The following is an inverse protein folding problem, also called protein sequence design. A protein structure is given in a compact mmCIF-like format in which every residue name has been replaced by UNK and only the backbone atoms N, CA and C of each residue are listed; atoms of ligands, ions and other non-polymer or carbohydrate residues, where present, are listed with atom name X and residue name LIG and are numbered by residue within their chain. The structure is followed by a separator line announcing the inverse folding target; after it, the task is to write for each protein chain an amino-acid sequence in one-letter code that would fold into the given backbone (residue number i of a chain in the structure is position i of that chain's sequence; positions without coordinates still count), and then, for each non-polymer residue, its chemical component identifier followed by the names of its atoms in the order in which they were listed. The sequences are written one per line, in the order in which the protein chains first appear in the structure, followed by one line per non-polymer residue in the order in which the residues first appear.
data_IF_963652808838
#
_entry.id   IF_963652808838
#
_cell.length_a   1.000
_cell.length_b   1.000
_cell.length_c   1.000
_cell.angle_alpha   90.00
_cell.angle_beta   90.00
_cell.angle_gamma   90.00
#
_symmetry.space_group_name_H-M   'P 1'
#
loop_
_entity.id
_entity.type
_entity.pdbx_description
1 polymer ?
#
# COMPACT_ATOMS: atom_id res chain seq x y z
N UNK A 1 23.26 -2.64 -29.23
CA UNK A 1 21.93 -2.48 -29.47
C UNK A 1 21.64 -2.83 -30.89
N UNK A 2 20.64 -3.68 -31.46
CA UNK A 2 20.12 -4.00 -32.80
C UNK A 2 19.44 -3.14 -32.93
N UNK A 3 19.47 -2.69 -34.40
CA UNK A 3 18.63 -1.59 -35.14
C UNK A 3 17.08 -2.04 -34.70
N UNK A 4 15.94 -1.17 -34.49
CA UNK A 4 14.82 -1.37 -34.34
C UNK A 4 14.63 -1.72 -33.14
N UNK A 5 15.13 -2.12 -32.60
CA UNK A 5 14.80 -2.36 -30.79
C UNK A 5 14.56 -0.62 -30.42
N UNK A 6 13.05 -1.03 -29.65
CA UNK A 6 12.47 0.50 -28.65
C UNK A 6 12.38 0.15 -27.17
N UNK A 7 12.54 1.16 -27.04
CA UNK A 7 12.09 1.28 -25.45
C UNK A 7 10.88 0.63 -25.04
N UNK A 8 10.90 -0.54 -23.91
CA UNK A 8 9.84 -1.03 -23.28
C UNK A 8 8.33 0.20 -22.74
N UNK A 9 9.41 0.98 -22.32
CA UNK A 9 8.22 2.13 -21.36
C UNK A 9 8.08 2.93 -22.21
N UNK A 10 9.18 3.50 -23.27
CA UNK A 10 8.81 4.47 -24.11
C UNK A 10 9.32 4.00 -26.04
N UNK A 11 7.55 3.69 -25.71
CA UNK A 11 7.73 2.61 -27.63
C UNK A 11 8.04 3.92 -28.72
N UNK A 12 8.08 5.20 -28.70
CA UNK A 12 8.30 5.81 -29.95
C UNK A 12 9.68 6.02 -29.26
N UNK A 13 10.52 5.80 -28.68
CA UNK A 13 11.82 6.14 -28.66
C UNK A 13 13.09 4.64 -28.38
N UNK A 14 13.40 5.12 -29.56
CA UNK A 14 14.32 3.63 -30.72
C UNK A 14 15.29 3.99 -29.52
N UNK A 15 16.07 2.50 -29.07
CA UNK A 15 16.95 2.38 -28.36
C UNK A 15 18.46 1.32 -29.43
N UNK A 16 18.35 1.40 -31.10
CA UNK A 16 18.56 0.63 -31.91
C UNK A 16 20.05 1.91 -32.00
N UNK A 17 21.25 0.93 -32.18
CA UNK A 17 22.85 1.65 -32.60
C UNK A 17 23.61 2.19 -30.96
N UNK A 18 22.55 2.29 -29.99
CA UNK A 18 23.39 2.50 -28.39
C UNK A 18 24.11 1.27 -27.93
N UNK A 19 25.39 1.82 -27.25
CA UNK A 19 26.32 1.32 -26.63
C UNK A 19 26.81 1.43 -25.18
N UNK A 20 26.70 -0.31 -25.27
CA UNK A 20 27.22 0.12 -23.53
C UNK A 20 27.92 -1.36 -23.44
N UNK A 21 28.40 -1.54 -21.84
CA UNK A 21 29.00 -2.94 -21.38
C UNK A 21 27.77 -3.24 -20.61
N UNK A 22 27.94 -4.78 -21.01
CA UNK A 22 27.08 -5.93 -19.90
C UNK A 22 27.63 -6.13 -18.63
N UNK A 23 27.27 -5.54 -17.65
CA UNK A 23 27.21 -5.49 -16.28
C UNK A 23 26.65 -6.33 -15.69
N UNK A 24 25.67 -6.79 -15.88
CA UNK A 24 24.63 -8.42 -15.25
C UNK A 24 24.27 -9.28 -16.49
N UNK A 25 24.82 -10.11 -16.27
CA UNK A 25 23.41 -11.77 -17.09
C UNK A 25 22.42 -12.13 -15.76
N UNK A 26 21.43 -12.30 -16.11
CA UNK A 26 20.27 -13.20 -14.99
C UNK A 26 20.44 -14.63 -16.04
N UNK A 27 19.62 -15.65 -14.73
CA UNK A 27 19.48 -16.88 -15.85
C UNK A 27 18.25 -17.05 -16.74
N UNK A 28 17.51 -15.89 -17.00
CA UNK A 28 17.04 -15.87 -17.93
C UNK A 28 16.81 -15.21 -19.38
N UNK A 29 18.52 -15.14 -19.12
CA UNK A 29 19.29 -14.49 -20.63
C UNK A 29 18.83 -12.97 -20.68
N UNK A 30 18.24 -12.42 -19.68
CA UNK A 30 18.40 -11.31 -19.27
C UNK A 30 19.91 -10.17 -19.11
N UNK A 31 19.70 -9.61 -19.73
CA UNK A 31 20.93 -8.81 -20.01
C UNK A 31 20.83 -7.24 -19.44
N UNK A 32 21.47 -6.75 -18.06
CA UNK A 32 21.85 -5.54 -18.08
C UNK A 32 22.87 -4.69 -18.35
N UNK A 33 22.71 -3.83 -19.23
CA UNK A 33 23.38 -2.90 -20.11
C UNK A 33 23.88 -1.65 -19.72
N UNK A 34 24.83 -1.26 -19.17
CA UNK A 34 25.05 0.35 -18.60
C UNK A 34 25.71 0.91 -20.02
N UNK A 35 25.35 2.14 -20.46
CA UNK A 35 25.64 2.91 -21.48
C UNK A 35 26.89 3.49 -21.69
N UNK A 36 27.50 3.27 -22.49
CA UNK A 36 28.67 4.17 -22.74
C UNK A 36 28.60 5.74 -22.15
N UNK A 37 29.69 6.04 -22.34
CA UNK A 37 29.49 7.89 -21.69
C UNK A 37 29.12 8.68 -23.26
N UNK A 38 29.36 7.81 -24.37
CA UNK A 38 29.74 8.15 -25.69
C UNK A 38 28.07 8.31 -26.14
N UNK A 39 27.19 6.95 -25.60
CA UNK A 39 25.92 6.69 -25.95
C UNK A 39 25.45 8.05 -24.72
N UNK A 40 25.28 8.06 -23.71
CA UNK A 40 25.05 9.12 -22.54
C UNK A 40 24.71 10.24 -23.33
N UNK A 41 25.83 11.08 -23.90
CA UNK A 41 26.34 12.19 -23.89
C UNK A 41 24.95 12.29 -25.50
N UNK A 42 25.33 11.12 -26.44
CA UNK A 42 24.42 11.23 -27.45
C UNK A 42 22.90 11.31 -26.96
N UNK A 43 22.62 10.50 -26.23
CA UNK A 43 21.05 10.48 -25.97
C UNK A 43 20.05 11.72 -26.34
N UNK A 44 19.20 11.96 -26.76
CA UNK A 44 18.03 12.48 -26.89
C UNK A 44 17.99 13.32 -25.85
N UNK A 45 17.42 14.60 -25.46
CA UNK A 45 17.31 15.20 -24.15
C UNK A 45 15.99 14.72 -23.92
N UNK A 46 14.90 14.69 -24.42
CA UNK A 46 13.93 13.99 -24.48
C UNK A 46 13.18 12.64 -23.53
N UNK A 47 14.28 11.46 -23.79
CA UNK A 47 14.48 10.53 -23.29
C UNK A 47 15.22 10.29 -21.64
N UNK A 48 16.10 11.57 -21.58
CA UNK A 48 16.56 12.00 -20.40
C UNK A 48 15.58 12.56 -19.39
N UNK A 49 14.91 13.36 -19.69
CA UNK A 49 13.42 14.07 -19.32
C UNK A 49 12.44 12.81 -18.67
N UNK A 50 12.31 12.09 -19.71
CA UNK A 50 10.99 11.46 -19.54
C UNK A 50 11.78 10.21 -18.77
N UNK A 51 12.79 9.38 -18.13
CA UNK A 51 13.69 8.83 -17.00
C UNK A 51 13.01 9.61 -15.86
N UNK A 52 13.61 10.86 -15.88
CA UNK A 52 14.19 12.09 -14.82
C UNK A 52 12.26 11.47 -13.96
N UNK A 53 11.72 12.00 -14.88
CA UNK A 53 10.18 11.94 -14.60
C UNK A 53 9.62 10.54 -13.75
N UNK A 54 9.85 9.50 -14.39
CA UNK A 54 9.45 8.71 -14.14
C UNK A 54 10.50 7.86 -12.88
N UNK A 55 11.42 8.40 -12.47
CA UNK A 55 12.33 8.03 -11.41
C UNK A 55 12.77 6.79 -11.91
N UNK A 56 12.73 6.53 -13.22
CA UNK A 56 13.57 5.65 -14.04
C UNK A 56 15.12 5.64 -14.14
N UNK A 57 16.15 4.73 -13.78
CA UNK A 57 17.86 4.71 -14.18
C UNK A 57 17.70 4.93 -15.37
N UNK A 58 18.15 5.89 -15.84
CA UNK A 58 18.60 5.62 -17.28
C UNK A 58 20.16 6.09 -17.85
N UNK A 59 20.95 5.57 -17.02
CA UNK A 59 22.43 4.56 -16.95
C UNK A 59 22.44 3.72 -17.58
N UNK A 60 21.85 2.83 -17.10
CA UNK A 60 21.51 0.87 -17.33
C UNK A 60 20.28 0.71 -18.13
N UNK A 61 19.87 -0.65 -18.60
CA UNK A 61 18.31 -0.79 -18.98
C UNK A 61 18.84 -2.43 -19.16
N UNK A 62 17.55 -3.27 -19.15
CA UNK A 62 17.52 -4.65 -19.26
C UNK A 62 17.13 -4.89 -20.69
N UNK A 63 17.80 -5.68 -21.56
CA UNK A 63 17.36 -6.62 -22.61
C UNK A 63 17.53 -8.10 -22.78
N UNK A 64 16.76 -8.75 -23.43
CA UNK A 64 17.22 -9.84 -24.10
C UNK A 64 18.28 -10.08 -24.51
N UNK A 65 19.11 -11.13 -24.54
CA UNK A 65 20.12 -11.45 -25.47
C UNK A 65 19.93 -11.43 -26.69
N UNK A 66 18.99 -11.57 -27.58
CA UNK A 66 18.35 -11.84 -28.72
C UNK A 66 18.10 -10.09 -29.36
N UNK A 67 18.23 -8.85 -28.07
CA UNK A 67 18.42 -7.43 -29.23
C UNK A 67 19.54 -7.03 -28.64
N UNK A 68 20.60 -7.89 -28.82
CA UNK A 68 22.10 -7.52 -27.89
C UNK A 68 22.95 -7.86 -29.76
N UNK A 69 23.94 -6.98 -29.90
CA UNK A 69 24.97 -7.41 -31.12
C UNK A 69 26.25 -6.97 -30.80
N UNK A 70 27.78 -7.79 -30.47
CA UNK A 70 28.31 -6.74 -30.70
C UNK A 70 29.16 -6.13 -31.05
N UNK A 71 29.10 -4.50 -30.26
CA UNK A 71 29.79 -3.42 -30.76
C UNK A 71 31.04 -3.54 -31.98
N UNK A 72 30.87 -2.99 -32.67
CA UNK A 72 32.16 -2.92 -33.71
C UNK A 72 33.32 -1.90 -33.34
N UNK A 73 32.68 -1.02 -32.14
CA UNK A 73 33.58 -0.19 -31.81
C UNK A 73 33.58 1.45 -32.76
N UNK A 74 34.05 2.69 -32.39
CA UNK A 74 33.79 4.07 -33.06
C UNK A 74 32.75 4.57 -32.29
N UNK A 75 32.70 5.68 -33.12
CA UNK A 75 31.28 6.44 -32.03
C UNK A 75 29.76 5.70 -32.52
N UNK A 76 28.81 5.56 -31.49
CA UNK A 76 27.68 4.87 -31.37
C UNK A 76 26.58 6.14 -32.14
N UNK A 77 26.03 4.88 -33.79
CA UNK A 77 24.81 5.20 -34.96
C UNK A 77 23.81 4.66 -33.82
N UNK A 78 23.52 6.28 -33.35
CA UNK A 78 22.29 6.33 -32.15
C UNK A 78 20.78 6.43 -33.35
N UNK A 79 19.89 5.68 -33.53
CA UNK A 79 18.49 5.64 -34.23
C UNK A 79 18.12 6.83 -33.47
N UNK A 80 17.82 7.89 -34.13
CA UNK A 80 17.10 9.50 -33.37
C UNK A 80 15.25 9.03 -33.39
N UNK A 81 15.08 9.71 -32.67
CA UNK A 81 13.44 9.64 -32.79
C UNK A 81 13.16 10.38 -33.96
N UNK A 82 12.77 9.68 -35.05
CA UNK A 82 12.00 10.76 -36.17
C UNK A 82 10.76 11.09 -36.12
N UNK A 83 9.96 10.71 -35.46
CA UNK A 83 8.33 11.13 -35.21
C UNK A 83 7.57 11.24 -34.02
N UNK A 84 8.78 12.38 -32.96
CA UNK A 84 7.96 12.35 -31.79
C UNK A 84 7.48 14.07 -31.89
N UNK A 85 6.09 13.52 -32.75
CA UNK A 85 4.95 14.73 -32.63
C UNK A 85 3.63 13.99 -31.63
N UNK A 86 3.91 14.50 -29.70
CA UNK A 86 2.64 14.23 -29.35
C UNK A 86 1.78 14.96 -30.12
N UNK A 87 0.50 14.36 -29.65
CA UNK A 87 -0.89 14.85 -29.55
C UNK A 87 -0.67 15.78 -28.68
N UNK A 88 -1.51 16.99 -29.23
CA UNK A 88 -1.87 18.45 -28.65
C UNK A 88 -2.97 17.86 -27.11
N UNK A 89 -1.99 18.09 -25.88
CA UNK A 89 -3.05 18.22 -24.66
C UNK A 89 -4.24 18.86 -24.53
N UNK A 90 -5.29 17.80 -24.37
CA UNK A 90 -6.75 18.30 -24.60
C UNK A 90 -7.17 18.86 -23.05
N UNK A 91 -7.44 20.34 -22.96
CA UNK A 91 -7.83 20.82 -21.60
C UNK A 91 -9.24 19.90 -21.18
N UNK A 92 -9.44 19.38 -22.09
CA UNK A 92 -11.05 18.50 -21.77
C UNK A 92 -10.86 16.81 -21.01
N UNK A 93 -9.67 16.62 -21.22
CA UNK A 93 -9.28 15.64 -20.82
C UNK A 93 -8.65 15.18 -19.61
N UNK A 94 -9.03 14.44 -18.37
CA UNK A 94 -8.16 14.53 -17.11
C UNK A 94 -6.94 14.48 -17.31
N UNK A 95 -6.73 13.48 -17.91
CA UNK A 95 -5.34 12.64 -17.88
C UNK A 95 -4.04 13.79 -18.69
N UNK A 96 -5.00 14.44 -19.53
CA UNK A 96 -3.80 15.91 -20.22
C UNK A 96 -3.99 17.23 -19.49
N UNK A 97 -4.93 17.35 -18.56
CA UNK A 97 -5.30 17.93 -17.35
C UNK A 97 -3.72 17.85 -16.47
N UNK A 98 -3.56 16.46 -15.94
CA UNK A 98 -2.37 16.62 -15.37
C UNK A 98 -1.45 16.13 -15.65
N UNK A 99 -1.39 15.66 -16.91
CA UNK A 99 -0.61 15.47 -17.82
C UNK A 99 0.20 17.58 -18.26
N UNK A 100 -0.67 18.13 -18.04
CA UNK A 100 0.08 19.73 -18.35
C UNK A 100 0.40 20.49 -16.81
N UNK A 101 0.36 19.42 -15.68
CA UNK A 101 0.58 19.80 -14.31
C UNK A 101 2.39 19.63 -14.27
N UNK A 102 2.67 18.45 -15.04
CA UNK A 102 4.08 18.19 -14.84
C UNK A 102 5.00 18.19 -15.83
N UNK A 103 4.16 19.62 -17.27
CA UNK A 103 4.92 19.67 -18.36
C UNK A 103 5.25 18.25 -19.42
N UNK A 104 4.64 17.69 -19.00
CA UNK A 104 4.55 16.10 -19.85
C UNK A 104 3.58 16.63 -21.68
N UNK A 105 3.63 15.33 -22.21
CA UNK A 105 3.25 14.85 -23.31
C UNK A 105 2.34 14.51 -23.38
N UNK A 106 1.23 13.94 -24.03
CA UNK A 106 0.54 13.18 -24.51
C UNK A 106 0.73 11.53 -24.27
N UNK A 107 2.27 11.32 -24.78
CA UNK A 107 2.28 9.88 -24.87
C UNK A 107 3.08 9.49 -23.63
N UNK A 108 3.07 10.48 -22.59
CA UNK A 108 3.98 10.16 -21.19
C UNK A 108 3.38 9.42 -20.32
N UNK A 109 3.59 8.72 -19.34
CA UNK A 109 2.57 8.03 -18.55
C UNK A 109 2.61 9.60 -17.09
N UNK A 110 1.66 9.13 -16.25
CA UNK A 110 1.43 9.95 -15.14
C UNK A 110 2.78 9.74 -14.53
N UNK A 111 3.32 10.69 -13.23
CA UNK A 111 4.38 10.43 -12.26
C UNK A 111 3.45 9.39 -11.24
N UNK A 112 4.31 8.43 -10.83
CA UNK A 112 3.72 8.15 -9.34
C UNK A 112 3.80 9.06 -8.28
N UNK A 113 3.06 8.94 -7.67
CA UNK A 113 3.10 9.63 -6.06
C UNK A 113 4.39 9.65 -5.35
N UNK A 114 5.05 10.73 -5.48
CA UNK A 114 6.74 10.50 -4.92
C UNK A 114 6.28 11.72 -3.57
N UNK A 115 7.42 12.15 -3.22
CA UNK A 115 7.87 13.44 -2.61
C UNK A 115 8.00 14.82 -3.76
N UNK A 116 8.91 14.36 -4.11
CA UNK A 116 8.97 15.54 -5.65
C UNK A 116 7.25 15.84 -6.61
N UNK A 117 7.19 14.59 -7.02
CA UNK A 117 5.88 14.58 -7.91
C UNK A 117 4.70 15.52 -6.99
N UNK A 118 4.05 15.27 -5.86
CA UNK A 118 3.61 15.91 -4.47
C UNK A 118 3.74 17.37 -4.55
N UNK A 119 4.90 17.77 -4.48
CA UNK A 119 5.55 19.53 -4.47
C UNK A 119 5.63 19.77 -5.53
N UNK A 120 5.56 19.20 -6.94
CA UNK A 120 5.30 20.22 -8.17
C UNK A 120 3.56 20.36 -8.62
N UNK A 121 2.86 19.41 -7.87
CA UNK A 121 1.42 19.39 -7.75
C UNK A 121 1.12 20.17 -6.82
N UNK A 122 1.11 20.31 -5.57
CA UNK A 122 1.21 20.87 -4.47
C UNK A 122 1.55 22.56 -5.09
N UNK A 123 2.45 23.46 -5.54
CA UNK A 123 2.82 24.39 -5.73
C UNK A 123 1.87 24.72 -7.25
N UNK A 124 1.65 23.82 -8.10
CA UNK A 124 0.12 24.00 -9.17
C UNK A 124 -1.07 24.74 -8.47
N UNK A 125 -1.68 23.34 -7.64
CA UNK A 125 -2.41 23.86 -6.82
C UNK A 125 -2.42 25.18 -5.80
N UNK A 126 -1.62 25.35 -5.34
CA UNK A 126 -1.29 26.82 -4.45
C UNK A 126 -1.81 27.97 -5.33
N UNK A 127 -1.08 27.66 -6.76
CA UNK A 127 -1.03 29.11 -7.57
C UNK A 127 -2.99 29.29 -8.03
N UNK A 128 -3.65 28.10 -8.15
CA UNK A 128 -4.66 28.38 -8.87
C UNK A 128 -5.92 27.81 -8.41
N UNK A 129 -5.75 27.28 -6.82
CA UNK A 129 -6.92 27.38 -6.27
C UNK A 129 -6.83 28.57 -5.69
N UNK A 130 -8.92 29.21 -5.25
CA UNK A 130 -9.35 30.66 -5.20
C UNK A 130 -10.02 29.97 -3.99
N UNK A 131 -9.63 30.59 -2.71
CA UNK A 131 -9.91 30.33 -1.49
C UNK A 131 -10.74 31.60 -0.89
N UNK A 132 -11.36 31.26 -0.02
CA UNK A 132 -12.29 30.05 0.54
C UNK A 132 -13.04 29.51 -0.26
N UNK A 133 -13.06 28.08 -0.32
CA UNK A 133 -14.36 27.57 -0.91
C UNK A 133 -15.28 26.51 -0.14
N UNK A 134 -16.20 25.74 -0.90
CA UNK A 134 -16.97 24.85 -0.05
C UNK A 134 -16.67 23.93 -0.48
N UNK A 135 -16.27 22.65 0.54
CA UNK A 135 -16.14 21.33 0.15
C UNK A 135 -17.16 20.38 1.42
N UNK A 136 -17.02 18.89 1.08
CA UNK A 136 -17.74 18.26 1.80
C UNK A 136 -16.68 17.36 2.48
N UNK A 137 -16.67 17.10 3.82
CA UNK A 137 -15.92 15.60 4.39
C UNK A 137 -16.64 14.71 4.13
N UNK A 138 -15.92 13.70 3.94
CA UNK A 138 -16.55 12.50 3.80
C UNK A 138 -15.47 11.56 5.24
N UNK A 139 -16.18 12.11 6.38
CA UNK A 139 -15.73 11.75 8.05
C UNK A 139 -15.45 10.54 7.82
N UNK A 140 -14.47 9.57 7.90
CA UNK A 140 -14.39 8.09 8.13
C UNK A 140 -14.24 7.95 9.80
N UNK A 141 -15.61 9.14 10.16
CA UNK A 141 -15.94 8.16 11.61
C UNK A 141 -16.17 6.36 11.17
N UNK A 142 -15.55 6.04 12.39
CA UNK A 142 -15.34 4.44 12.26
C UNK A 142 -17.20 3.88 12.45
N UNK A 143 -18.22 4.01 12.08
CA UNK A 143 -19.49 3.89 11.76
C UNK A 143 -19.77 3.94 10.46
N UNK A 144 -20.22 2.88 10.40
CA UNK A 144 -20.63 2.33 8.47
C UNK A 144 -21.22 3.48 7.49
N UNK A 145 -21.78 4.55 8.23
CA UNK A 145 -22.78 5.87 7.79
C UNK A 145 -21.59 7.18 7.54
N UNK A 146 -21.17 6.91 6.40
CA UNK A 146 -20.62 8.60 5.59
C UNK A 146 -21.12 9.50 5.98
N UNK A 147 -21.17 10.17 6.62
CA UNK A 147 -21.94 11.77 6.83
C UNK A 147 -20.81 12.46 6.65
N UNK A 148 -21.62 13.33 5.64
CA UNK A 148 -20.77 13.97 4.65
C UNK A 148 -21.31 15.34 5.86
N UNK A 149 -19.88 16.01 5.76
CA UNK A 149 -19.96 17.65 6.89
C UNK A 149 -19.39 18.40 6.20
N UNK A 150 -20.13 19.38 5.99
CA UNK A 150 -19.95 20.68 4.92
C UNK A 150 -18.49 21.63 5.97
N UNK A 151 -17.58 21.85 4.75
CA UNK A 151 -16.25 22.00 5.47
C UNK A 151 -16.24 23.71 4.71
N UNK A 152 -15.17 24.18 5.22
CA UNK A 152 -14.85 25.29 4.12
C UNK A 152 -13.23 25.35 4.06
N UNK A 153 -12.57 25.28 2.34
CA UNK A 153 -11.17 24.97 2.68
C UNK A 153 -10.61 26.69 2.98
N UNK A 154 -9.92 27.05 3.73
CA UNK A 154 -9.32 28.03 3.41
C UNK A 154 -7.92 28.40 3.08
N UNK A 155 -7.45 27.61 2.93
CA UNK A 155 -5.87 27.60 2.30
C UNK A 155 -5.45 26.08 2.16
N UNK A 156 -4.37 26.08 1.65
CA UNK A 156 -3.22 24.94 1.61
C UNK A 156 -2.40 24.40 2.80
N UNK A 157 -2.13 23.27 3.59
CA UNK A 157 -1.37 23.65 4.35
C UNK A 157 0.31 23.75 4.26
N UNK A 158 0.98 23.78 5.05
CA UNK A 158 2.30 24.20 4.70
C UNK A 158 3.20 23.24 3.80
N UNK A 159 3.96 23.16 2.96
CA UNK A 159 4.92 22.52 2.22
C UNK A 159 5.29 21.33 2.86
N UNK A 160 5.81 21.64 4.20
CA UNK A 160 6.27 20.49 5.10
C UNK A 160 5.82 19.68 5.44
N UNK A 161 4.28 19.46 5.00
CA UNK A 161 3.47 18.67 5.72
C UNK A 161 3.10 17.83 4.55
N UNK A 162 3.72 17.60 3.41
CA UNK A 162 3.72 16.65 2.05
C UNK A 162 4.24 15.27 2.63
N UNK A 163 2.75 14.23 2.70
CA UNK A 163 2.88 12.94 2.94
C UNK A 163 2.44 12.14 1.39
N UNK A 164 3.81 11.44 1.71
CA UNK A 164 3.46 10.15 0.31
C UNK A 164 1.85 9.69 0.29
N UNK A 165 1.50 8.94 1.95
CA UNK A 165 0.24 8.66 2.22
C UNK A 165 -0.73 9.41 2.43
N UNK A 166 -0.99 10.52 2.73
CA UNK A 166 -2.14 11.68 2.99
C UNK A 166 -1.90 12.55 1.72
N UNK A 167 -1.12 12.88 1.33
CA UNK A 167 -0.62 13.67 -0.01
C UNK A 167 -0.90 15.10 0.70
N UNK A 168 -1.57 16.34 -0.40
CA UNK A 168 -1.97 17.96 -0.45
C UNK A 168 -2.63 17.52 0.55
N UNK A 169 -2.28 18.50 1.67
CA UNK A 169 -3.11 18.25 3.00
C UNK A 169 -3.72 20.04 2.99
N UNK A 170 -5.04 19.97 3.66
CA UNK A 170 -5.61 21.54 3.51
C UNK A 170 -6.36 22.08 4.73
N UNK A 171 -6.35 23.57 5.16
CA UNK A 171 -6.29 23.76 6.27
C UNK A 171 -7.93 24.15 5.97
N UNK A 172 -8.48 23.20 6.76
CA UNK A 172 -10.09 24.03 6.73
C UNK A 172 -11.34 23.99 7.97
N UNK A 173 -12.52 24.81 7.56
CA UNK A 173 -13.28 25.59 8.79
C UNK A 173 -14.27 24.89 8.55
N UNK A 174 -14.49 24.30 10.06
CA UNK A 174 -15.50 23.20 10.41
C UNK A 174 -16.39 23.79 11.27
N UNK A 175 -17.98 23.61 11.73
CA UNK A 175 -18.39 23.99 13.00
C UNK A 175 -17.81 24.15 14.15
N UNK A 176 -17.00 22.92 14.29
CA UNK A 176 -16.19 22.84 15.67
C UNK A 176 -15.16 23.64 15.84
N UNK A 177 -14.49 24.03 14.85
CA UNK A 177 -13.20 24.80 14.52
C UNK A 177 -12.58 24.47 13.68
N UNK A 178 -10.95 25.16 13.35
CA UNK A 178 -10.29 24.72 12.39
C UNK A 178 -9.91 23.25 12.79
N UNK A 179 -9.20 22.36 11.06
CA UNK A 179 -8.93 21.44 11.26
C UNK A 179 -7.95 21.06 9.82
N UNK A 180 -7.22 20.44 9.66
CA UNK A 180 -6.58 20.01 8.35
C UNK A 180 -7.06 18.53 8.12
N UNK A 181 -7.44 18.76 6.71
CA UNK A 181 -7.56 17.42 5.91
C UNK A 181 -6.81 16.89 5.04
N UNK A 182 -6.61 16.19 4.19
CA UNK A 182 -6.28 15.57 3.04
C UNK A 182 -7.43 16.20 1.96
N UNK A 183 -6.51 16.45 0.75
CA UNK A 183 -7.58 17.25 -0.22
C UNK A 183 -8.25 16.06 -1.09
N UNK A 184 -7.66 14.77 -1.12
CA UNK A 184 -7.94 13.78 -1.84
C UNK A 184 -9.20 13.02 -0.62
N UNK A 185 -9.42 13.45 0.45
CA UNK A 185 -10.62 13.23 1.00
C UNK A 185 -11.80 14.33 1.31
N UNK A 186 -10.93 15.46 0.38
CA UNK A 186 -12.27 16.21 0.13
C UNK A 186 -12.90 16.57 -1.08
N UNK A 187 -14.57 16.62 -0.74
CA UNK A 187 -15.73 16.60 -1.70
C UNK A 187 -15.97 17.99 -2.38
N UNK A 188 -15.29 18.80 -3.12
CA UNK A 188 -15.23 19.75 -3.33
C UNK A 188 -16.56 19.42 -4.38
N UNK A 189 -17.43 20.64 -4.11
CA UNK A 189 -18.99 21.11 -4.79
C UNK A 189 -18.69 21.46 -5.94
N UNK A 190 -19.71 20.69 -7.01
CA UNK A 190 -19.38 21.08 -8.77
C UNK A 190 -19.75 23.18 -8.35
N UNK A 191 -20.30 23.62 -7.32
CA UNK A 191 -20.75 25.24 -7.52
C UNK A 191 -19.63 25.81 -7.14
N UNK A 192 -18.39 25.22 -6.54
CA UNK A 192 -16.71 25.66 -6.48
C UNK A 192 -16.57 26.43 -7.86
N UNK A 193 -17.03 25.43 -9.06
CA UNK A 193 -16.29 26.34 -10.27
C UNK A 193 -15.11 25.50 -10.68
N UNK A 194 -13.95 26.41 -11.52
CA UNK A 194 -12.58 26.23 -11.17
C UNK A 194 -12.16 25.14 -10.04
N UNK A 195 -12.25 25.01 -8.82
CA UNK A 195 -11.52 24.69 -7.92
C UNK A 195 -11.92 23.02 -8.26
N UNK A 196 -13.54 22.81 -7.92
CA UNK A 196 -13.88 21.24 -8.31
C UNK A 196 -13.02 20.69 -9.34
N UNK A 197 -12.92 21.06 -10.79
CA UNK A 197 -12.11 20.61 -11.34
C UNK A 197 -10.50 19.70 -11.43
N UNK A 198 -9.92 21.68 -10.51
CA UNK A 198 -8.84 21.05 -9.70
C UNK A 198 -8.44 20.25 -9.18
N UNK A 199 -8.96 20.08 -7.99
CA UNK A 199 -8.85 19.25 -6.58
C UNK A 199 -9.50 17.68 -7.02
N UNK A 200 -10.29 17.38 -8.74
CA UNK A 200 -10.91 16.23 -9.07
C UNK A 200 -9.36 15.74 -9.76
N UNK A 201 -8.89 16.42 -10.29
CA UNK A 201 -7.37 16.48 -11.35
C UNK A 201 -6.75 15.67 -10.31
N UNK A 202 -6.18 16.61 -9.25
CA UNK A 202 -5.37 16.11 -8.15
C UNK A 202 -5.89 14.58 -7.64
N UNK A 203 -6.93 14.17 -7.64
CA UNK A 203 -7.88 13.31 -6.71
C UNK A 203 -7.78 11.90 -7.71
N UNK A 204 -7.77 12.33 -8.96
CA UNK A 204 -7.90 10.94 -9.73
C UNK A 204 -6.60 10.48 -9.61
N UNK A 205 -5.43 11.54 -9.96
CA UNK A 205 -4.20 10.93 -9.69
C UNK A 205 -3.13 10.87 -8.67
N UNK A 206 -3.35 10.93 -7.49
CA UNK A 206 -3.02 10.76 -6.23
C UNK A 206 -4.14 9.36 -5.83
N UNK A 207 -5.27 9.03 -6.01
CA UNK A 207 -5.65 7.70 -5.94
C UNK A 207 -5.28 6.70 -7.17
N UNK A 208 -4.55 6.93 -8.13
CA UNK A 208 -4.01 6.38 -9.21
C UNK A 208 -5.34 5.58 -9.96
N UNK A 209 -6.59 6.33 -10.04
CA UNK A 209 -7.65 6.30 -10.10
C UNK A 209 -6.94 6.63 -12.27
N UNK A 210 -6.42 7.76 -12.46
CA UNK A 210 -6.01 7.69 -13.81
C UNK A 210 -4.53 6.90 -14.05
N UNK A 211 -4.91 5.51 -14.42
CA UNK A 211 -4.02 4.04 -14.80
C UNK A 211 -5.14 3.41 -16.04
N UNK A 212 -4.68 3.14 -17.21
CA UNK A 212 -4.77 1.99 -18.34
C UNK A 212 -5.80 1.19 -18.08
N UNK A 213 -7.26 1.73 -19.06
CA UNK A 213 -8.05 1.30 -19.66
C UNK A 213 -7.32 0.69 -20.84
N UNK A 214 -6.52 0.48 -21.19
CA UNK A 214 -5.93 -0.01 -22.57
C UNK A 214 -5.77 -1.46 -22.29
N UNK A 215 -5.63 -2.50 -21.46
CA UNK A 215 -5.37 -3.66 -21.70
C UNK A 215 -5.91 -4.82 -20.75
N UNK A 216 -7.62 -4.53 -19.73
CA UNK A 216 -8.08 -4.89 -19.42
C UNK A 216 -9.15 -5.74 -20.49
N UNK A 217 -8.61 -6.85 -21.55
CA UNK A 217 -8.89 -7.19 -22.46
C UNK A 217 -10.82 -7.49 -21.96
N UNK A 218 -11.08 -7.15 -22.99
CA UNK A 218 -13.05 -7.24 -23.01
C UNK A 218 -13.14 -8.61 -23.11
N UNK A 219 -13.41 -9.21 -21.91
CA UNK A 219 -13.60 -10.64 -21.68
C UNK A 219 -15.33 -10.67 -20.66
N UNK A 220 -15.66 -9.73 -20.66
CA UNK A 220 -17.13 -9.92 -20.34
C UNK A 220 -18.27 -9.02 -21.75
N UNK A 221 -17.95 -10.47 -22.42
CA UNK A 221 -19.40 -10.71 -23.35
C UNK A 221 -19.97 -11.04 -22.46
N UNK A 222 -21.20 -10.55 -21.71
CA UNK A 222 -22.36 -10.83 -20.97
C UNK A 222 -23.26 -10.36 -21.98
N UNK A 223 -23.86 -11.27 -22.75
CA UNK A 223 -25.49 -10.73 -23.55
C UNK A 223 -26.21 -10.58 -22.40
N UNK A 224 -26.59 -9.22 -22.29
CA UNK A 224 -27.38 -8.59 -21.18
C UNK A 224 -28.64 -8.53 -22.56
N UNK A 225 -29.40 -9.36 -22.82
CA UNK A 225 -30.43 -9.19 -23.51
C UNK A 225 -31.34 -8.08 -23.21
N UNK A 226 -32.07 -7.22 -23.68
CA UNK A 226 -32.27 -5.81 -23.53
C UNK A 226 -34.11 -6.56 -23.73
N UNK A 227 -34.36 -6.74 -22.25
CA UNK A 227 -36.02 -6.51 -22.39
C UNK A 227 -36.34 -5.13 -22.26
N UNK A 228 -37.08 -4.51 -22.91
CA UNK A 228 -38.16 -3.26 -23.53
C UNK A 228 -38.58 -2.86 -22.32
N UNK A 229 -37.63 -1.68 -22.02
CA UNK A 229 -38.52 -0.72 -21.00
C UNK A 229 -38.96 0.54 -21.31
N UNK A 230 -40.44 0.78 -21.63
CA UNK A 230 -41.10 1.62 -22.53
C UNK A 230 -40.68 2.75 -21.38
N UNK A 231 -40.64 3.99 -22.44
CA UNK A 231 -40.62 5.02 -22.02
C UNK A 231 -41.74 6.00 -21.88
N UNK A 232 -41.70 6.51 -20.15
CA UNK A 232 -42.93 7.31 -19.71
C UNK A 232 -42.27 8.60 -19.56
N UNK A 233 -42.87 9.71 -20.55
CA UNK A 233 -42.62 10.53 -20.97
C UNK A 233 -43.67 11.26 -19.84
N UNK A 234 -43.00 12.25 -18.70
CA UNK A 234 -43.31 12.79 -17.37
C UNK A 234 -42.54 13.70 -17.43
N UNK A 235 -42.76 14.86 -17.74
CA UNK A 235 -42.75 16.21 -17.54
C UNK A 235 -42.86 16.52 -16.01
N UNK A 236 -42.00 17.03 -15.23
CA UNK A 236 -42.34 17.99 -14.35
C UNK A 236 -41.18 17.96 -13.52
N UNK A 237 -40.44 18.99 -13.12
CA UNK A 237 -39.83 19.62 -11.38
C UNK A 237 -38.33 19.23 -12.23
N UNK A 238 -37.33 19.80 -12.49
CA UNK A 238 -36.15 19.49 -11.98
C UNK A 238 -35.31 19.80 -10.94
N UNK A 239 -35.85 19.24 -9.74
CA UNK A 239 -35.19 18.91 -8.89
C UNK A 239 -33.80 18.41 -9.37
N UNK A 240 -33.04 19.47 -9.16
CA UNK A 240 -31.16 19.00 -9.21
C UNK A 240 -30.67 17.97 -8.22
N UNK A 241 -31.42 16.49 -8.65
CA UNK A 241 -30.86 15.71 -8.29
C UNK A 241 -29.35 15.47 -8.49
N UNK A 242 -28.88 15.85 -7.20
CA UNK A 242 -27.30 15.58 -7.35
C UNK A 242 -27.18 14.18 -7.59
N UNK A 243 -26.60 13.58 -8.55
CA UNK A 243 -26.75 12.50 -9.13
C UNK A 243 -25.67 11.87 -8.46
N UNK A 244 -25.99 11.42 -6.86
CA UNK A 244 -25.12 10.31 -6.32
C UNK A 244 -24.46 9.40 -7.04
N UNK A 245 -23.49 9.62 -7.83
CA UNK A 245 -22.63 8.62 -8.32
C UNK A 245 -22.08 7.75 -7.07
N UNK A 246 -22.88 6.52 -6.80
CA UNK A 246 -22.19 5.55 -5.99
C UNK A 246 -20.91 4.86 -6.62
N UNK A 247 -19.59 6.32 -6.44
CA UNK A 247 -18.43 5.54 -5.89
C UNK A 247 -18.63 4.33 -5.47
N UNK A 248 -18.54 2.72 -5.76
CA UNK A 248 -18.73 1.72 -5.42
C UNK A 248 -17.33 1.66 -5.00
N UNK A 249 -17.20 1.95 -4.18
CA UNK A 249 -15.93 2.18 -3.08
C UNK A 249 -16.11 0.56 -2.72
N UNK A 250 -15.61 -0.58 -3.36
CA UNK A 250 -15.89 -2.24 -3.17
C UNK A 250 -14.99 -2.10 -2.01
N UNK A 251 -15.81 -2.78 -0.76
CA UNK A 251 -14.73 -2.93 0.68
C UNK A 251 -13.82 -4.12 0.21
N UNK A 252 -12.92 -3.76 0.47
CA UNK A 252 -11.43 -4.69 0.34
C UNK A 252 -11.70 -5.66 0.86
N UNK A 253 -12.67 -6.65 0.37
CA UNK A 253 -13.18 -7.99 0.72
C UNK A 253 -11.40 -8.51 1.27
N UNK A 254 -10.88 -8.57 0.48
CA UNK A 254 -9.58 -9.26 0.41
C UNK A 254 -8.98 -9.15 1.75
N UNK A 255 -9.21 -7.88 2.57
CA UNK A 255 -8.53 -7.70 3.86
C UNK A 255 -9.16 -8.37 5.45
N UNK A 256 -10.39 -8.59 4.76
CA UNK A 256 -11.97 -9.54 5.48
C UNK A 256 -11.48 -10.79 5.43
N UNK A 257 -10.80 -11.04 4.22
CA UNK A 257 -9.89 -12.88 4.30
C UNK A 257 -8.48 -12.87 4.73
N UNK A 258 -7.77 -11.96 4.48
CA UNK A 258 -6.35 -12.07 4.45
C UNK A 258 -5.99 -11.44 5.77
N UNK A 259 -6.74 -10.98 6.58
CA UNK A 259 -6.13 -10.68 8.49
C UNK A 259 -6.74 -12.05 8.88
N UNK A 260 -7.99 -12.61 9.11
CA UNK A 260 -7.73 -14.03 9.40
C UNK A 260 -6.93 -15.03 8.92
N UNK A 261 -6.35 -15.54 7.97
CA UNK A 261 -5.91 -16.22 7.34
C UNK A 261 -4.30 -16.00 7.59
N UNK A 262 -3.76 -14.94 7.96
CA UNK A 262 -2.57 -14.81 8.74
C UNK A 262 -2.36 -14.85 9.75
N UNK A 263 -3.52 -14.63 10.82
CA UNK A 263 -3.75 -15.56 11.93
C UNK A 263 -3.50 -16.70 12.20
N UNK A 264 -4.41 -17.19 11.19
CA UNK A 264 -4.10 -18.86 11.60
C UNK A 264 -2.98 -19.56 11.12
N UNK A 265 -2.43 -18.86 9.61
CA UNK A 265 -0.74 -19.05 9.61
C UNK A 265 0.27 -18.90 10.82
N UNK A 266 -0.14 -17.80 11.15
CA UNK A 266 1.15 -17.14 12.13
C UNK A 266 0.69 -18.39 13.43
N UNK A 267 -0.63 -18.28 13.88
CA UNK A 267 -0.72 -19.43 14.97
C UNK A 267 -0.55 -20.93 14.49
N UNK A 268 -0.64 -21.09 13.50
CA UNK A 268 -0.14 -22.75 12.79
C UNK A 268 1.52 -23.03 13.20
N UNK A 269 2.00 -21.88 12.54
CA UNK A 269 3.65 -22.01 12.86
C UNK A 269 4.66 -21.77 14.05
N UNK A 270 3.97 -21.02 14.61
CA UNK A 270 4.11 -20.25 16.04
C UNK A 270 4.06 -21.99 16.91
N UNK A 271 2.74 -22.13 16.85
CA UNK A 271 2.25 -23.71 17.78
C UNK A 271 3.29 -24.68 17.41
N UNK A 272 3.74 -24.83 15.86
CA UNK A 272 4.63 -26.10 15.54
C UNK A 272 5.87 -25.86 16.31
N UNK A 273 6.59 -24.62 16.11
CA UNK A 273 7.72 -24.03 16.73
C UNK A 273 8.02 -24.84 18.31
N UNK A 274 6.71 -24.41 18.73
CA UNK A 274 6.83 -24.42 20.12
C UNK A 274 6.42 -26.17 20.64
N UNK A 275 6.11 -26.20 19.97
CA UNK A 275 5.56 -27.53 20.42
C UNK A 275 6.45 -28.99 19.88
N UNK A 276 7.47 -28.45 18.77
CA UNK A 276 8.83 -29.27 19.07
C UNK A 276 9.67 -29.31 19.75
N UNK A 277 10.57 -27.64 20.23
CA UNK A 277 10.96 -27.46 21.33
C UNK A 277 10.44 -28.19 22.78
N UNK A 278 9.26 -27.82 23.05
CA UNK A 278 8.51 -28.74 24.30
C UNK A 278 8.70 -29.66 24.22
N UNK A 279 8.07 -30.63 23.29
CA UNK A 279 8.30 -32.02 23.25
C UNK A 279 9.62 -32.52 23.80
N UNK A 280 11.05 -31.94 23.14
CA UNK A 280 12.60 -32.39 22.88
C UNK A 280 13.19 -32.23 24.53
N UNK A 281 12.81 -30.74 24.49
CA UNK A 281 13.80 -29.65 25.78
C UNK A 281 13.03 -29.82 27.00
N UNK A 282 13.36 -30.71 28.01
CA UNK A 282 12.54 -30.51 29.47
C UNK A 282 12.80 -29.05 29.94
N UNK A 283 13.34 -28.04 29.64
CA UNK A 283 13.54 -26.81 29.93
C UNK A 283 12.92 -25.92 28.95
N UNK A 284 12.38 -26.45 27.65
CA UNK A 284 11.41 -24.95 27.06
C UNK A 284 10.04 -25.10 27.99
N UNK A 285 9.37 -25.71 28.38
CA UNK A 285 8.37 -25.94 28.85
C UNK A 285 8.40 -24.28 29.85
N UNK A 286 9.68 -24.50 30.73
CA UNK A 286 9.72 -23.86 31.94
C UNK A 286 10.09 -22.31 31.46
N UNK A 287 11.27 -21.91 30.13
CA UNK A 287 11.47 -20.90 29.51
C UNK A 287 10.91 -20.43 28.91
N UNK A 288 9.21 -20.95 28.57
CA UNK A 288 8.34 -20.23 27.37
C UNK A 288 7.24 -19.91 28.47
N UNK A 289 6.97 -20.68 29.82
CA UNK A 289 6.55 -19.77 30.86
C UNK A 289 6.91 -18.77 31.53
N UNK A 290 7.98 -18.76 31.66
CA UNK A 290 8.71 -17.43 32.64
C UNK A 290 8.54 -16.45 31.42
N UNK A 291 9.44 -16.95 30.38
CA UNK A 291 9.14 -15.40 28.86
C UNK A 291 7.93 -14.97 28.91
N UNK A 292 6.84 -15.84 28.59
CA UNK A 292 5.36 -15.53 28.19
C UNK A 292 5.13 -14.74 29.09
N UNK A 293 4.99 -14.48 30.64
CA UNK A 293 4.40 -14.17 31.88
C UNK A 293 4.99 -12.82 32.00
N UNK A 294 6.47 -12.90 32.54
CA UNK A 294 7.27 -11.58 32.18
C UNK A 294 6.92 -10.42 31.16
N UNK A 295 7.48 -10.78 29.45
CA UNK A 295 7.21 -10.16 28.62
C UNK A 295 5.69 -9.93 28.58
N UNK A 296 4.73 -10.86 28.59
CA UNK A 296 3.59 -10.43 28.38
C UNK A 296 3.17 -9.29 29.65
N UNK A 297 3.61 -9.14 30.77
CA UNK A 297 3.17 -8.67 31.64
C UNK A 297 4.21 -7.01 31.05
N UNK A 298 5.07 -7.08 30.95
CA UNK A 298 6.01 -5.78 30.65
C UNK A 298 5.23 -5.13 29.27
N UNK A 299 4.86 -5.54 28.09
CA UNK A 299 4.24 -4.98 26.70
C UNK A 299 2.54 -4.72 27.13
N UNK A 300 2.25 -5.76 28.43
CA UNK A 300 0.67 -5.24 28.67
C UNK A 300 0.48 -3.61 29.68
N UNK A 301 1.97 -3.70 30.73
CA UNK A 301 1.70 -2.48 31.01
C UNK A 301 2.30 -1.03 29.95
N UNK A 302 3.15 -1.26 29.39
CA UNK A 302 3.19 -0.11 27.85
C UNK A 302 2.52 0.00 27.15
N UNK A 303 1.75 -1.18 26.90
CA UNK A 303 0.75 -0.19 25.97
C UNK A 303 -0.61 -0.15 26.48
N UNK A 304 -1.48 -0.44 27.88
CA UNK A 304 -1.85 0.49 28.86
C UNK A 304 -1.81 1.69 29.00
N UNK A 305 -0.46 2.26 29.01
CA UNK A 305 -0.25 3.55 28.99
C UNK A 305 0.31 4.44 28.03
N UNK A 306 0.62 3.56 26.69
CA UNK A 306 0.44 4.26 25.36
C UNK A 306 -0.52 4.70 24.99
N UNK A 307 -0.96 5.77 23.99
CA UNK A 307 -2.18 6.36 23.45
C UNK A 307 -2.20 5.89 22.24
N UNK A 308 -2.62 4.83 22.06
CA UNK A 308 -2.05 3.82 20.48
C UNK A 308 -3.58 4.31 19.92
N UNK A 309 -2.96 5.13 18.71
CA UNK A 309 -3.60 5.53 18.03
C UNK A 309 -4.27 4.23 16.98
N UNK A 310 -4.19 3.25 17.34
CA UNK A 310 -3.93 2.08 16.17
C UNK A 310 -5.62 1.59 16.47
N UNK A 311 -5.95 2.39 18.00
CA UNK A 311 -7.19 1.78 18.38
C UNK A 311 -8.77 2.69 17.75
N UNK A 312 -8.68 3.54 17.22
CA UNK A 312 -9.55 4.12 16.51
C UNK A 312 -10.97 3.49 16.65
N UNK A 313 -11.16 2.18 16.40
CA UNK A 313 -12.26 1.61 15.89
C UNK A 313 -13.14 1.60 17.71
N UNK A 314 -12.34 1.76 18.54
CA UNK A 314 -12.57 1.11 20.34
C UNK A 314 -13.35 2.29 20.63
N UNK A 315 -14.50 2.00 21.70
CA UNK A 315 -14.95 2.85 22.29
C UNK A 315 -14.30 3.42 23.25
N UNK A 316 -14.11 4.75 24.07
CA UNK A 316 -13.42 5.47 24.56
C UNK A 316 -12.47 4.72 26.04
N UNK A 317 -13.96 3.94 26.48
CA UNK A 317 -14.33 3.65 27.69
C UNK A 317 -13.79 2.13 28.01
N UNK A 318 -13.15 1.38 26.07
CA UNK A 318 -12.75 0.06 26.33
C UNK A 318 -11.41 0.02 25.94
N UNK A 319 -10.97 0.90 25.43
CA UNK A 319 -9.20 1.72 24.70
C UNK A 319 -8.63 1.37 25.43
N UNK A 320 -8.22 1.24 26.94
CA UNK A 320 -7.42 0.67 28.36
C UNK A 320 -7.22 -0.68 28.44
N UNK A 321 -8.71 -1.49 28.19
CA UNK A 321 -8.64 -2.66 28.84
C UNK A 321 -8.32 -3.27 27.55
N UNK A 322 -8.70 -2.96 26.32
CA UNK A 322 -8.86 -4.01 25.48
C UNK A 322 -6.70 -3.54 24.75
N UNK A 323 -6.24 -2.58 24.85
CA UNK A 323 -5.10 -1.91 24.68
C UNK A 323 -4.21 -2.48 25.26
N UNK A 324 -4.37 -3.08 26.83
CA UNK A 324 -4.10 -4.04 27.95
C UNK A 324 -4.45 -5.43 27.44
N UNK A 325 -5.17 -5.93 27.17
CA UNK A 325 -5.22 -7.04 26.81
C UNK A 325 -4.06 -7.60 25.35
N UNK A 326 -4.19 -6.87 24.26
CA UNK A 326 -3.35 -6.88 23.16
C UNK A 326 -1.95 -7.03 23.42
N UNK A 327 -1.71 -5.70 24.54
CA UNK A 327 -0.41 -6.29 24.71
C UNK A 327 0.25 -7.17 25.93
N UNK A 328 -0.84 -7.79 26.92
CA UNK A 328 -0.31 -9.28 27.29
C UNK A 328 -0.57 -9.88 26.10
N UNK A 329 -1.73 -10.34 25.36
CA UNK A 329 -1.12 -11.87 24.73
C UNK A 329 -0.39 -11.46 23.47
N UNK A 330 0.17 -10.24 22.83
CA UNK A 330 1.28 -10.14 22.00
C UNK A 330 2.52 -10.19 22.67
N UNK A 331 2.74 -9.69 23.90
CA UNK A 331 3.84 -9.80 24.93
C UNK A 331 3.77 -11.13 25.49
N UNK A 332 3.28 -12.04 25.55
CA UNK A 332 3.16 -13.38 26.03
C UNK A 332 3.53 -14.55 24.79
N UNK A 333 3.61 -14.50 23.20
CA UNK A 333 3.89 -15.03 22.29
C UNK A 333 4.75 -14.65 22.14
N UNK A 334 5.37 -13.57 22.24
CA UNK A 334 6.78 -12.76 22.04
C UNK A 334 7.89 -13.42 23.24
N UNK A 335 7.48 -13.33 24.33
CA UNK A 335 8.22 -14.06 25.65
C UNK A 335 8.43 -15.22 25.61
N UNK A 336 7.26 -16.30 25.36
CA UNK A 336 7.01 -17.51 24.77
C UNK A 336 8.21 -17.64 23.91
N UNK A 337 8.73 -17.05 22.67
CA UNK A 337 9.84 -16.91 21.76
C UNK A 337 11.05 -16.86 22.65
N UNK A 338 11.17 -16.20 23.06
CA UNK A 338 12.55 -15.43 23.51
C UNK A 338 12.77 -16.43 24.31
N UNK A 339 11.89 -16.99 25.31
CA UNK A 339 12.32 -18.23 26.49
C UNK A 339 12.60 -19.39 25.69
N UNK A 340 12.05 -19.52 25.06
CA UNK A 340 12.26 -20.80 23.93
C UNK A 340 13.65 -20.49 23.36
N UNK A 341 14.04 -19.90 22.91
CA UNK A 341 14.87 -19.26 21.91
C UNK A 341 16.39 -18.84 22.61
N UNK A 342 16.12 -18.65 23.99
CA UNK A 342 17.15 -19.05 24.80
C UNK A 342 17.70 -20.09 25.64
N UNK A 343 16.66 -21.31 25.50
CA UNK A 343 16.74 -22.92 26.06
C UNK A 343 17.37 -23.76 24.71
N UNK A 344 17.12 -22.93 23.44
CA UNK A 344 17.58 -23.58 21.93
C UNK A 344 18.45 -22.40 21.34
N UNK A 345 19.12 -21.95 22.19
CA UNK A 345 19.95 -21.03 21.99
C UNK A 345 20.85 -21.15 20.31
N UNK A 346 21.45 -22.66 20.27
CA UNK A 346 22.68 -22.70 19.55
C UNK A 346 21.80 -23.06 18.01
N UNK A 347 20.32 -23.17 17.92
CA UNK A 347 19.41 -23.56 17.01
C UNK A 347 18.96 -22.37 16.78
N UNK A 348 18.58 -21.41 17.47
CA UNK A 348 18.59 -19.89 17.09
C UNK A 348 18.99 -19.21 16.71
N UNK A 349 20.21 -19.07 17.02
CA UNK A 349 21.33 -18.33 16.51
C UNK A 349 21.67 -19.27 15.31
N UNK A 350 21.57 -20.42 14.80
CA UNK A 350 22.42 -20.55 13.81
C UNK A 350 21.18 -20.47 12.69
N UNK A 351 20.31 -20.60 12.72
CA UNK A 351 18.92 -20.34 12.38
C UNK A 351 18.45 -18.79 11.66
N UNK A 352 18.98 -17.77 12.99
CA UNK A 352 19.66 -15.95 12.70
C UNK A 352 20.57 -15.97 11.18
N UNK A 353 21.68 -17.09 11.51
CA UNK A 353 22.58 -16.71 10.88
C UNK A 353 22.59 -17.25 9.09
N UNK A 354 21.34 -18.34 9.49
CA UNK A 354 20.63 -18.77 8.07
C UNK A 354 20.02 -17.56 6.92
N UNK A 355 19.10 -16.94 7.85
CA UNK A 355 18.41 -16.41 7.15
C UNK A 355 18.80 -14.94 7.00
N UNK A 356 19.85 -14.07 7.45
CA UNK A 356 20.94 -13.33 7.61
C UNK A 356 21.40 -13.22 5.88
N UNK A 357 22.06 -14.80 5.67
CA UNK A 357 22.85 -14.73 4.44
C UNK A 357 22.05 -14.60 3.24
N UNK A 358 20.54 -15.67 3.90
CA UNK A 358 19.76 -15.85 2.33
C UNK A 358 18.87 -14.41 1.84
N UNK A 359 18.86 -13.34 3.02
CA UNK A 359 18.13 -12.21 2.93
C UNK A 359 18.98 -11.59 1.96
N UNK A 360 20.06 -11.32 2.70
CA UNK A 360 21.59 -10.64 1.42
C UNK A 360 21.66 -11.26 0.16
N UNK A 361 21.14 -12.40 0.23
CA UNK A 361 21.67 -13.43 -1.41
C UNK A 361 20.41 -13.02 -2.02
N UNK A 362 18.72 -12.28 -1.58
CA UNK A 362 17.86 -12.34 -2.04
C UNK A 362 17.66 -10.93 -2.19
N UNK A 363 17.82 -9.90 -1.40
CA UNK A 363 17.77 -8.28 -1.08
C UNK A 363 17.61 -7.92 -2.62
N UNK A 364 18.70 -8.27 -3.85
CA UNK A 364 19.08 -8.02 -4.79
C UNK A 364 17.66 -8.06 -5.83
N UNK A 365 17.04 -8.78 -5.60
CA UNK A 365 15.87 -9.02 -6.51
C UNK A 365 14.20 -8.63 -5.90
N UNK A 366 14.07 -8.13 -4.78
CA UNK A 366 12.78 -7.74 -4.05
C UNK A 366 13.36 -6.76 -3.49
N UNK A 367 13.11 -5.51 -3.89
CA UNK A 367 12.60 -4.51 -3.75
C UNK A 367 11.23 -3.95 -3.00
N UNK A 368 10.37 -4.60 -2.63
CA UNK A 368 8.96 -3.98 -2.21
C UNK A 368 9.23 -3.48 -1.29
N UNK A 369 8.43 -2.63 -1.07
CA UNK A 369 8.14 -1.00 0.43
C UNK A 369 7.77 -2.32 1.24
N UNK A 370 8.24 -3.27 2.07
CA UNK A 370 6.99 -3.96 2.73
C UNK A 370 6.64 -2.93 4.30
N UNK A 371 5.58 -2.10 3.85
CA UNK A 371 4.57 -1.84 4.68
C UNK A 371 3.72 -2.79 5.78
N UNK A 372 4.38 -3.88 5.63
CA UNK A 372 3.73 -4.79 6.74
C UNK A 372 4.33 -5.02 7.68
N UNK A 373 3.17 -5.20 8.87
CA UNK A 373 3.23 -4.71 10.52
C UNK A 373 4.60 -5.92 11.12
N UNK A 374 4.86 -7.22 10.10
CA UNK A 374 5.24 -8.30 10.79
C UNK A 374 6.85 -7.97 10.00
N UNK A 375 8.19 -7.83 11.23
CA UNK A 375 9.57 -8.16 10.70
C UNK A 375 9.85 -9.55 10.42
N UNK A 376 9.75 -10.36 9.17
CA UNK A 376 9.07 -11.64 9.30
C UNK A 376 10.72 -12.25 8.81
N UNK A 377 11.70 -11.81 8.75
CA UNK A 377 12.81 -11.88 8.79
C UNK A 377 13.97 -12.43 9.86
N UNK A 378 13.29 -11.66 11.02
CA UNK A 378 13.60 -11.31 12.39
C UNK A 378 13.48 -12.78 13.32
N UNK A 379 12.44 -13.24 12.65
CA UNK A 379 11.37 -14.05 13.42
C UNK A 379 11.24 -15.71 13.03
N UNK A 380 11.32 -15.74 11.41
CA UNK A 380 11.39 -16.86 10.92
C UNK A 380 12.74 -17.48 10.71
N UNK A 381 13.69 -16.85 10.77
CA UNK A 381 15.09 -17.77 11.21
C UNK A 381 14.96 -18.57 12.24
N UNK A 382 15.13 -18.08 13.31
CA UNK A 382 15.45 -18.26 15.19
C UNK A 382 14.19 -19.28 14.79
N UNK A 383 13.00 -19.47 14.37
CA UNK A 383 11.90 -20.40 14.50
C UNK A 383 12.41 -21.28 13.51
N UNK A 384 12.92 -21.77 12.84
CA UNK A 384 13.17 -22.48 12.19
C UNK A 384 14.68 -23.38 12.64
N UNK A 385 15.60 -22.52 12.54
CA UNK A 385 17.11 -22.94 13.85
C UNK A 385 16.14 -23.53 14.68
N UNK A 386 15.09 -23.33 15.91
CA UNK A 386 14.85 -24.03 16.72
C UNK A 386 14.14 -25.42 16.82
N UNK A 387 13.53 -25.47 15.53
CA UNK A 387 12.95 -26.96 14.81
C UNK A 387 13.55 -27.85 14.42
N UNK A 388 14.71 -27.25 13.90
CA UNK A 388 16.25 -27.95 13.10
C UNK A 388 16.91 -28.86 14.80
N UNK A 389 17.25 -27.60 15.93
CA UNK A 389 17.91 -28.33 17.14
C UNK A 389 17.17 -29.07 17.74
N UNK A 390 15.73 -29.42 17.72
CA UNK A 390 14.68 -30.29 18.41
C UNK A 390 14.93 -31.38 17.66
N UNK A 391 14.64 -31.30 16.18
CA UNK A 391 14.80 -32.10 15.48
C UNK A 391 16.28 -33.57 15.57
N UNK A 392 17.05 -32.24 15.45
CA UNK A 392 18.51 -33.57 15.98
C UNK A 392 18.79 -33.65 17.45
N UNK A 393 17.88 -33.43 18.41
CA UNK A 393 18.03 -34.48 19.30
C UNK A 393 17.28 -35.30 19.95
N UNK A 394 15.91 -35.11 18.90
CA UNK A 394 14.61 -36.22 19.03
C UNK A 394 13.79 -36.03 17.96
N UNK A 395 14.36 -36.49 16.37
CA UNK A 395 13.42 -36.45 15.69
C UNK A 395 12.18 -36.93 15.27
N UNK A 396 11.68 -38.26 16.38
CA UNK A 396 10.54 -38.56 16.22
C UNK A 396 9.48 -37.77 17.50
N UNK A 397 10.12 -37.35 18.34
CA UNK A 397 9.86 -36.49 19.61
C UNK A 397 9.31 -35.09 18.64
N UNK A 398 10.43 -34.31 17.65
CA UNK A 398 9.92 -33.17 17.74
C UNK A 398 9.13 -33.02 16.14
N UNK A 399 8.80 -34.15 15.65
CA UNK A 399 7.43 -33.96 14.58
C UNK A 399 6.24 -34.22 15.27
N UNK A 400 5.93 -35.39 16.27
CA UNK A 400 4.97 -35.12 17.39
C UNK A 400 4.50 -34.48 17.30
N UNK A 401 5.19 -33.34 18.27
CA UNK A 401 5.87 -31.99 19.15
C UNK A 401 5.15 -30.79 17.66
N UNK A 402 5.69 -30.95 17.06
CA UNK A 402 5.65 -29.85 15.49
C UNK A 402 4.19 -29.97 15.57
N UNK A 403 3.61 -31.22 14.88
CA UNK A 403 2.29 -31.57 14.59
C UNK A 403 1.03 -30.80 15.76
N UNK A 404 1.66 -31.80 16.84
CA UNK A 404 0.35 -31.39 18.14
C UNK A 404 0.20 -30.07 18.36
N UNK A 405 1.52 -29.43 18.43
CA UNK A 405 1.87 -27.92 18.72
C UNK A 405 1.00 -26.72 17.60
N UNK A 406 1.11 -27.30 16.12
CA UNK A 406 0.76 -26.51 15.30
C UNK A 406 -0.75 -26.82 15.15
N UNK A 407 -1.52 -28.12 15.09
CA UNK A 407 -3.18 -27.84 15.80
C UNK A 407 -3.52 -26.95 16.63
N UNK A 408 -2.69 -26.98 18.12
CA UNK A 408 -3.23 -26.12 19.07
C UNK A 408 -3.06 -24.65 18.91
N UNK A 409 -2.28 -24.50 17.94
CA UNK A 409 -1.34 -23.21 17.45
C UNK A 409 -2.56 -22.33 16.32
N UNK A 410 -3.28 -23.41 15.84
CA UNK A 410 -4.91 -23.62 15.05
C UNK A 410 -5.41 -22.97 15.81
N UNK A 411 -5.86 -24.15 16.98
CA UNK A 411 -7.04 -23.90 17.78
C UNK A 411 -6.87 -22.19 17.93
N UNK A 412 -5.98 -21.86 18.98
CA UNK A 412 -5.66 -20.28 19.47
C UNK A 412 -5.46 -19.43 18.19
N UNK A 413 -5.21 -19.68 17.34
CA UNK A 413 -5.52 -18.76 16.16
C UNK A 413 -7.19 -18.47 15.48
N UNK A 414 -8.02 -19.51 15.35
CA UNK A 414 -9.17 -19.43 15.14
C UNK A 414 -10.06 -18.88 16.72
N UNK A 415 -9.53 -19.20 17.72
CA UNK A 415 -10.32 -18.44 18.84
C UNK A 415 -10.04 -16.93 18.89
N UNK A 416 -8.79 -16.64 18.17
CA UNK A 416 -8.60 -14.91 18.02
C UNK A 416 -9.48 -14.46 17.10
N UNK A 417 -9.48 -15.36 15.82
CA UNK A 417 -10.21 -14.41 14.91
C UNK A 417 -11.75 -14.55 15.06
N UNK A 418 -11.73 -15.29 15.76
CA UNK A 418 -13.37 -15.39 16.39
C UNK A 418 -14.10 -14.15 17.34
N UNK A 419 -12.99 -13.77 18.31
CA UNK A 419 -12.48 -13.33 19.19
C UNK A 419 -13.29 -11.76 18.41
N UNK A 420 -11.71 -11.34 17.26
CA UNK A 420 -11.58 -10.45 16.10
C UNK A 420 -13.32 -9.92 15.56
N UNK A 421 -13.36 -10.92 14.96
CA UNK A 421 -15.05 -10.85 14.36
C UNK A 421 -16.58 -10.27 15.52
N UNK A 422 -15.88 -10.85 16.71
CA UNK A 422 -16.66 -10.74 18.02
C UNK A 422 -16.86 -8.93 18.41
N UNK A 423 -15.71 -8.82 18.36
CA UNK A 423 -15.52 -7.53 18.40
C UNK A 423 -15.90 -6.43 17.44
N UNK A 424 -15.74 -6.64 15.94
CA UNK A 424 -15.94 -6.20 14.95
C UNK A 424 -17.84 -5.96 14.88
N UNK A 425 -18.43 -7.15 15.23
CA UNK A 425 -20.02 -7.28 15.23
C UNK A 425 -20.16 -6.39 16.36
N UNK A 426 -19.98 -6.42 17.52
CA UNK A 426 -20.32 -5.16 18.27
C UNK A 426 -20.12 -3.95 18.00
N UNK A 427 -18.89 -3.58 17.45
CA UNK A 427 -18.59 -2.13 16.93
C UNK A 427 -19.67 -2.34 16.16
N UNK A 428 -20.04 -3.14 15.21
CA UNK A 428 -20.85 -2.82 13.89
C UNK A 428 -22.35 -2.42 15.08
N UNK A 429 -22.71 -3.25 15.89
CA UNK A 429 -24.26 -2.92 16.28
C UNK A 429 -24.02 -1.79 17.38
N UNK A 430 -23.48 -1.56 18.12
CA UNK A 430 -23.63 -0.35 18.78
C UNK A 430 -23.31 0.84 18.29
N UNK A 431 -23.25 1.09 16.77
CA UNK A 431 -23.31 2.45 15.75
C UNK A 431 -24.18 2.40 15.79
N UNK A 432 -25.74 1.52 15.88
CA UNK A 432 -26.76 1.86 15.40
C UNK A 432 -27.45 2.39 16.15
N UNK A 433 -27.18 1.99 17.66
CA UNK A 433 -28.33 3.14 18.56
C UNK A 433 -27.99 4.59 18.98
N UNK A 434 -27.22 5.20 18.06
CA UNK A 434 -27.43 6.71 18.51
C UNK A 434 -28.53 6.91 18.55
N UNK A 435 -28.78 7.99 19.67
CA UNK A 435 -30.06 8.27 19.80
C UNK A 435 -30.47 9.95 18.78
N UNK A 436 -31.58 9.20 17.78
CA UNK A 436 -31.81 10.26 16.79
C UNK A 436 -32.43 11.39 17.90
N UNK A 437 -31.35 12.28 18.52
CA UNK A 437 -32.61 13.28 19.29
C UNK A 437 -32.91 14.17 17.78
N UNK A 438 -34.01 14.10 17.73
CA UNK A 438 -35.02 15.04 16.82
C UNK A 438 -34.93 15.96 17.68
N UNK A 439 -34.10 17.02 17.01
CA UNK A 439 -34.20 18.64 17.50
C UNK A 439 -35.23 19.23 17.05
N UNK A 440 -36.57 19.34 18.07
CA UNK A 440 -37.46 19.76 17.68
C UNK A 440 -37.29 21.54 17.59
N UNK A 441 -36.75 22.14 16.73
CA UNK A 441 -36.55 23.42 16.95
C UNK A 441 -38.33 24.13 16.94
N UNK A 442 -38.42 24.31 18.32
CA UNK A 442 -39.60 25.29 18.64
C UNK A 442 -39.29 26.64 17.98
N UNK A 443 -39.59 26.91 17.06
CA UNK A 443 -39.57 28.24 16.37
C UNK A 443 -40.45 29.29 17.37
N UNK A 444 -40.34 30.13 18.60
CA UNK A 444 -40.63 31.23 18.52
C UNK A 444 -40.26 32.72 18.60
#
# INVERSE_FOLDING_TARGET
MKRGVRDEEFPDMPLGGWAGTISLVDRNRTCTVRWSQETLESLHPVYRKRCAIHGLIFEEYRFGEEDLEPDPGGPPDIEQPTQITPRRLSAAEQDDRVRMVFGLTSDDFLPRVSEESLEIYYDYLEERLTFPFDARDEAREGSFRSRMRAVTVTGLGSDTDLDQEEGVLCKVRTTEGEAVLPLADLRVLRSAGHNHKLADDYTAWFLGELGDDSDEDGLYDEDFDDEDVEEDEGDDEEAEEDEVIHYSRRPKWAYVVWIPMQILLFGACFGAMVGSAVAVMPWAKWGACIGGVSWGLFVGVIQARSDNRLLFIIAPRFRNSVGGLVGLTTGAIQGTFFGIAVVAWIGALAGLGAAVLFQRSFSGRWREPSSGIFPGSLILGPAVGVVAQASYLDSNQAIVGFWSGALAGLGGGLVCVVIMLLVFLVACTTTQDGPFQASSRTRS
#
